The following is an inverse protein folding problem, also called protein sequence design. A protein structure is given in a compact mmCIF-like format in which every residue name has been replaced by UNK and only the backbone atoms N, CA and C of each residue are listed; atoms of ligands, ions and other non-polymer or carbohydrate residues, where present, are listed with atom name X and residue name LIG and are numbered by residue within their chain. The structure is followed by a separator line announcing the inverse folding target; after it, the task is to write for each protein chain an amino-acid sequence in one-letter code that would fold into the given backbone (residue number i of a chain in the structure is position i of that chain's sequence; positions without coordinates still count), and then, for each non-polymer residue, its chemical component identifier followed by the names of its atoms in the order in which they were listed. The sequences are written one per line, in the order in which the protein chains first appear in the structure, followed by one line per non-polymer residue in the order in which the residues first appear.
data_IF_441973831892
#
_entry.id   IF_441973831892
#
_cell.length_a   1.000
_cell.length_b   1.000
_cell.length_c   1.000
_cell.angle_alpha   90.00
_cell.angle_beta   90.00
_cell.angle_gamma   90.00
#
_symmetry.space_group_name_H-M   'P 1'
#
loop_
_entity.id
_entity.type
_entity.pdbx_description
1 polymer ?
#
# COMPACT_ATOMS: atom_id res chain seq x y z
N UNK A 1 -3.75 6.66 -3.96
CA UNK A 1 -3.48 7.27 -5.23
C UNK A 1 -2.60 8.42 -5.78
N UNK A 2 -2.78 8.68 -7.32
CA UNK A 2 -1.57 9.20 -7.53
C UNK A 2 -2.00 10.43 -8.30
N UNK A 3 -1.19 11.47 -8.74
CA UNK A 3 -1.73 12.73 -9.16
C UNK A 3 -2.79 12.94 -10.17
N UNK A 4 -2.64 11.39 -11.54
CA UNK A 4 -3.81 11.23 -12.32
C UNK A 4 -4.67 10.95 -11.86
N UNK A 5 -5.03 10.30 -11.12
CA UNK A 5 -6.40 9.26 -9.99
C UNK A 5 -6.92 10.95 -9.66
N UNK A 6 -6.44 11.47 -9.03
CA UNK A 6 -6.67 13.08 -7.95
C UNK A 6 -7.59 13.55 -9.02
N UNK A 7 -6.45 14.23 -10.52
CA UNK A 7 -7.60 15.01 -11.45
C UNK A 7 -8.33 14.28 -12.16
N UNK A 8 -8.41 13.11 -12.38
CA UNK A 8 -10.07 12.59 -13.25
C UNK A 8 -10.58 12.28 -12.08
N UNK A 9 -10.47 12.31 -10.82
CA UNK A 9 -11.52 12.25 -9.62
C UNK A 9 -12.26 13.55 -9.76
N UNK A 10 -11.18 14.93 -9.32
CA UNK A 10 -12.11 16.21 -9.97
C UNK A 10 -12.41 17.08 -11.15
N UNK A 11 -11.75 16.04 -11.94
CA UNK A 11 -12.46 16.05 -13.80
C UNK A 11 -14.26 15.80 -13.45
N UNK A 12 -13.89 14.37 -13.03
CA UNK A 12 -15.39 13.74 -12.68
C UNK A 12 -16.43 14.59 -11.87
N UNK A 13 -15.95 15.14 -11.05
CA UNK A 13 -16.71 16.15 -10.07
C UNK A 13 -17.09 17.02 -10.86
N UNK A 14 -16.06 17.78 -11.72
CA UNK A 14 -16.79 19.38 -12.63
C UNK A 14 -17.38 18.75 -13.27
N UNK A 15 -17.52 17.39 -14.13
CA UNK A 15 -18.18 17.22 -14.90
C UNK A 15 -19.76 16.47 -14.03
N UNK A 16 -20.30 16.45 -13.39
CA UNK A 16 -21.20 16.25 -12.56
C UNK A 16 -21.11 14.37 -12.36
N UNK A 17 -20.22 14.00 -12.85
CA UNK A 17 -20.56 12.65 -13.12
C UNK A 17 -19.79 11.38 -11.60
N UNK A 18 -19.40 12.34 -10.92
CA UNK A 18 -19.11 11.71 -9.46
C UNK A 18 -19.76 12.94 -8.19
N UNK A 19 -20.54 12.21 -7.91
CA UNK A 19 -21.44 13.40 -6.79
C UNK A 19 -19.61 14.06 -5.68
N UNK A 20 -20.24 15.44 -5.41
CA UNK A 20 -19.25 15.47 -4.57
C UNK A 20 -18.91 15.96 -3.34
N UNK A 21 -19.85 14.45 -2.66
CA UNK A 21 -19.77 13.92 -1.06
C UNK A 21 -18.93 12.69 -1.92
N UNK A 22 -19.15 11.91 -2.60
CA UNK A 22 -18.58 10.91 -2.77
C UNK A 22 -16.92 10.84 -3.47
N UNK A 23 -16.34 12.45 -3.79
CA UNK A 23 -15.28 12.45 -4.29
C UNK A 23 -14.47 12.75 -2.26
N UNK A 24 -15.35 13.35 -2.11
CA UNK A 24 -14.40 13.86 0.21
C UNK A 24 -14.73 12.59 0.34
N UNK A 25 -15.62 11.65 0.60
CA UNK A 25 -15.42 10.69 1.31
C UNK A 25 -13.95 9.77 0.53
N UNK A 26 -13.84 10.00 -0.41
CA UNK A 26 -12.97 9.10 -1.65
C UNK A 26 -11.14 10.13 -1.17
N UNK A 27 -11.09 11.46 -0.91
CA UNK A 27 -10.15 12.49 -0.14
C UNK A 27 -10.10 12.16 1.11
N UNK A 28 -10.78 11.93 1.90
CA UNK A 28 -11.19 11.65 3.19
C UNK A 28 -10.35 10.24 3.72
N UNK A 29 -10.34 9.64 2.91
CA UNK A 29 -9.54 8.17 2.96
C UNK A 29 -7.76 8.20 3.36
N UNK A 30 -7.43 9.39 2.51
CA UNK A 30 -5.97 9.94 2.35
C UNK A 30 -5.85 10.91 3.53
N UNK A 31 -4.69 10.76 4.41
CA UNK A 31 -3.67 10.04 4.01
C UNK A 31 -2.69 8.88 4.44
N UNK A 32 -3.32 8.23 5.37
CA UNK A 32 -2.79 7.11 6.21
C UNK A 32 -4.32 6.37 6.77
N UNK A 33 -4.21 4.92 5.98
CA UNK A 33 -4.48 3.68 6.61
C UNK A 33 -4.53 3.02 7.78
N UNK A 34 -5.14 3.42 8.84
CA UNK A 34 -4.90 3.00 10.30
C UNK A 34 -5.42 1.75 9.96
N UNK A 35 -4.84 0.66 10.39
CA UNK A 35 -4.57 -0.69 10.72
C UNK A 35 -5.29 -1.28 12.35
N UNK A 36 -5.07 -0.19 13.30
CA UNK A 36 -4.98 -0.35 14.30
C UNK A 36 -3.47 -0.76 15.02
N UNK A 37 -2.51 -1.20 13.88
CA UNK A 37 -0.89 -1.99 14.37
C UNK A 37 0.34 -1.12 13.97
N UNK A 38 -0.76 -0.36 12.41
CA UNK A 38 0.57 0.53 11.44
C UNK A 38 -0.61 1.46 10.55
N UNK A 39 -0.02 2.42 10.38
CA UNK A 39 -0.63 3.52 9.76
C UNK A 39 0.02 3.50 8.36
N UNK A 40 -0.43 3.15 7.25
CA UNK A 40 0.10 3.24 6.06
C UNK A 40 0.22 4.06 5.00
N UNK A 41 0.98 4.95 5.02
CA UNK A 41 1.36 5.69 3.78
C UNK A 41 1.23 6.33 2.30
N UNK A 42 0.11 5.61 2.01
CA UNK A 42 -0.64 5.81 0.87
C UNK A 42 -0.82 6.94 0.40
N UNK A 43 0.24 8.36 0.61
CA UNK A 43 0.52 9.30 -0.41
C UNK A 43 1.97 9.33 -0.46
N UNK A 44 3.15 8.68 -0.06
CA UNK A 44 4.03 7.92 -0.31
C UNK A 44 4.28 7.79 -1.69
N UNK A 45 4.05 7.42 -2.40
CA UNK A 45 4.03 7.40 -3.99
C UNK A 45 3.65 8.71 -4.65
N UNK A 46 2.79 9.38 -4.31
CA UNK A 46 2.52 10.94 -4.77
C UNK A 46 3.64 11.72 -4.32
N UNK A 47 4.53 11.90 -3.29
CA UNK A 47 5.38 12.95 -2.53
C UNK A 47 6.56 12.37 -3.24
N UNK A 48 7.41 11.12 -3.32
CA UNK A 48 8.05 10.43 -3.73
C UNK A 48 8.07 8.86 -4.81
N UNK A 49 8.65 8.69 -5.49
CA UNK A 49 8.65 8.27 -7.27
C UNK A 49 9.60 6.79 -6.26
N UNK A 50 9.48 6.73 -5.40
CA UNK A 50 10.18 5.34 -4.60
C UNK A 50 9.07 4.10 -4.29
N UNK A 51 9.91 2.75 -4.39
CA UNK A 51 8.96 1.81 -3.86
C UNK A 51 8.64 1.99 -2.61
N UNK A 52 7.44 1.17 -2.49
CA UNK A 52 7.13 1.23 -0.71
C UNK A 52 7.92 0.18 0.04
N UNK A 53 8.16 0.71 1.10
CA UNK A 53 9.17 -0.53 1.79
C UNK A 53 8.56 -0.91 3.52
N UNK A 54 8.40 -1.86 3.34
CA UNK A 54 7.59 -2.93 4.59
C UNK A 54 8.94 -3.03 5.65
N UNK A 55 9.40 -3.03 6.65
CA UNK A 55 10.23 -3.79 7.62
C UNK A 55 9.68 -4.48 8.20
N UNK A 56 10.22 -5.74 8.36
CA UNK A 56 9.41 -6.89 8.54
C UNK A 56 10.14 -6.90 10.33
N UNK A 57 11.27 -6.97 10.26
CA UNK A 57 11.96 -6.60 11.30
C UNK A 57 11.38 -6.78 12.56
N UNK A 58 10.91 -7.42 14.02
CA UNK A 58 10.47 -7.04 14.98
C UNK A 58 8.64 -7.16 15.06
N UNK A 59 7.71 -7.29 13.68
CA UNK A 59 6.52 -7.23 13.48
C UNK A 59 6.22 -8.58 13.56
N UNK A 60 4.78 -9.03 14.25
CA UNK A 60 4.47 -10.12 13.95
C UNK A 60 3.88 -10.09 12.29
N UNK A 61 4.01 -11.93 12.13
CA UNK A 61 3.88 -12.34 10.61
C UNK A 61 2.63 -11.84 10.15
N UNK A 62 1.31 -11.95 11.05
CA UNK A 62 0.01 -11.69 10.27
C UNK A 62 0.07 -10.50 10.04
N UNK A 63 0.47 -9.02 10.57
CA UNK A 63 0.59 -7.81 10.62
C UNK A 63 1.26 -7.61 9.50
N UNK A 64 2.43 -8.03 9.48
CA UNK A 64 3.43 -8.25 7.84
C UNK A 64 2.28 -8.53 6.81
N UNK A 65 1.41 -10.25 6.68
CA UNK A 65 0.52 -10.38 5.73
C UNK A 65 -0.39 -8.89 5.45
N UNK A 66 -0.96 -8.66 6.41
CA UNK A 66 -1.87 -7.87 6.02
C UNK A 66 -1.68 -6.61 5.78
N UNK A 67 -0.30 -6.22 6.00
CA UNK A 67 0.45 -4.87 5.62
C UNK A 67 0.95 -5.17 3.40
N UNK A 68 1.22 -5.69 3.45
CA UNK A 68 1.93 -6.46 2.38
C UNK A 68 0.67 -6.32 1.12
N UNK A 69 -0.63 -7.77 1.74
CA UNK A 69 -1.89 -7.81 1.04
C UNK A 69 -2.23 -6.66 0.34
N UNK A 70 -2.54 -5.51 1.12
CA UNK A 70 -2.51 -4.28 1.02
C UNK A 70 -1.98 -2.93 0.05
N UNK A 71 -0.93 -3.22 0.91
CA UNK A 71 -0.19 -2.51 -0.64
C UNK A 71 -0.01 -3.08 -2.15
N UNK A 72 0.06 -4.75 -1.88
CA UNK A 72 -0.02 -5.27 -3.38
C UNK A 72 -1.36 -4.69 -4.76
N UNK A 73 -2.30 -4.13 -3.48
CA UNK A 73 -3.37 -3.82 -4.67
C UNK A 73 -3.43 -2.66 -5.01
N UNK A 74 -2.38 -1.77 -4.44
CA UNK A 74 -1.73 -0.48 -4.98
C UNK A 74 -0.99 -0.34 -6.01
N UNK A 75 -0.64 0.58 -6.91
CA UNK A 75 0.00 0.53 -7.78
C UNK A 75 1.67 1.02 -7.61
N UNK A 76 2.14 0.07 -7.76
CA UNK A 76 3.85 0.14 -8.07
C UNK A 76 4.09 -0.24 -7.43
N UNK A 77 6.10 -1.01 -7.91
CA UNK A 77 6.74 -2.20 -6.50
C UNK A 77 6.45 -2.26 -5.26
N UNK A 78 6.51 -3.05 -4.45
CA UNK A 78 6.56 -3.17 -3.07
C UNK A 78 8.04 -4.27 -2.81
N UNK A 79 8.70 -3.81 -1.60
CA UNK A 79 9.74 -4.01 -0.76
C UNK A 79 9.13 -4.63 0.22
N UNK A 80 9.43 -6.17 1.08
CA UNK A 80 9.53 -6.10 2.07
C UNK A 80 10.71 -6.91 2.42
N UNK A 81 11.39 -5.76 3.66
CA UNK A 81 12.76 -6.16 4.20
C UNK A 81 13.04 -6.94 5.32
N UNK A 82 13.84 -7.52 5.72
CA UNK A 82 14.21 -8.24 6.94
C UNK A 82 13.25 -9.80 7.01
N UNK A 83 12.46 -9.80 6.13
CA UNK A 83 11.26 -10.98 6.12
C UNK A 83 12.34 -11.95 6.27
N UNK A 84 11.49 -13.15 7.05
CA UNK A 84 12.27 -14.33 7.27
C UNK A 84 11.76 -15.31 6.59
N UNK A 85 12.43 -16.53 6.38
CA UNK A 85 11.64 -17.51 5.51
C UNK A 85 10.26 -17.76 5.97
N UNK A 86 9.65 -18.02 6.96
CA UNK A 86 8.00 -18.35 7.51
C UNK A 86 7.67 -16.99 7.42
N UNK A 87 7.83 -15.49 7.48
CA UNK A 87 7.20 -14.63 6.80
C UNK A 87 6.67 -14.24 5.72
N UNK A 88 7.82 -15.13 4.56
CA UNK A 88 7.96 -14.98 3.07
C UNK A 88 6.79 -15.93 3.13
N UNK A 89 6.97 -17.15 3.18
CA UNK A 89 5.79 -18.47 3.55
C UNK A 89 4.67 -17.64 3.51
N UNK A 90 4.47 -17.17 4.67
CA UNK A 90 2.64 -16.94 4.79
C UNK A 90 2.29 -15.73 3.95
N UNK A 91 3.26 -14.84 3.84
CA UNK A 91 3.19 -13.56 2.30
C UNK A 91 2.83 -14.37 1.04
N UNK A 92 3.33 -15.18 1.06
CA UNK A 92 3.12 -15.49 -0.41
C UNK A 92 1.76 -16.58 -1.11
N UNK A 93 1.07 -16.91 0.19
CA UNK A 93 -0.25 -17.51 0.82
C UNK A 93 -1.07 -16.40 0.21
N UNK A 94 -0.99 -15.32 0.84
CA UNK A 94 -1.60 -14.33 0.34
C UNK A 94 -1.48 -13.14 -0.91
N UNK A 95 -0.19 -13.14 -1.23
CA UNK A 95 0.17 -12.75 -2.27
C UNK A 95 1.07 -13.71 -3.28
N UNK A 96 0.26 -14.43 -4.21
CA UNK A 96 1.50 -15.92 -4.94
C UNK A 96 2.54 -15.20 -5.38
N UNK A 97 2.66 -13.62 -6.18
CA UNK A 97 3.57 -13.03 -6.63
C UNK A 97 4.75 -12.49 -6.29
N UNK A 98 4.57 -12.54 -4.87
CA UNK A 98 6.35 -12.28 -4.09
C UNK A 98 6.90 -13.16 -4.42
N UNK A 99 8.08 -12.45 -4.69
CA UNK A 99 9.65 -13.24 -4.74
C UNK A 99 10.34 -12.68 -3.32
N UNK A 100 11.06 -13.60 -3.07
CA UNK A 100 12.12 -14.04 -1.92
C UNK A 100 13.61 -14.01 -2.02
N UNK A 101 13.99 -13.00 -1.51
CA UNK A 101 15.66 -13.17 -2.04
C UNK A 101 16.56 -13.38 -1.10
N UNK A 102 17.10 -14.74 -0.67
CA UNK A 102 17.88 -14.95 0.48
C UNK A 102 18.99 -14.61 0.95
N UNK A 103 19.59 -13.91 -0.01
CA UNK A 103 21.17 -13.63 -0.02
C UNK A 103 20.82 -11.68 0.49
N UNK A 104 19.46 -11.00 0.17
CA UNK A 104 19.11 -9.75 -0.10
C UNK A 104 19.37 -9.64 2.11
N UNK A 105 19.91 -8.70 2.50
CA UNK A 105 20.00 -8.62 3.84
C UNK A 105 19.30 -6.85 3.85
N UNK A 106 18.41 -6.88 2.95
CA UNK A 106 17.77 -5.55 3.18
C UNK A 106 16.37 -5.46 4.21
#
# INVERSE_FOLDING_TARGET
MDEQAIRALLEGVRSGQVPLESAVATLRELPFVDMGFAQLDTHRALRRRFPEVVLCAGKRTGHVVAIVERLAQGPGPLLATRATPEVYAAVREAVPTARYEELARC
#
